data_IF_413292890898
#
_entry.id   IF_413292890898
#
_cell.length_a   1.000
_cell.length_b   1.000
_cell.length_c   1.000
_cell.angle_alpha   90.00
_cell.angle_beta   90.00
_cell.angle_gamma   90.00
#
_symmetry.space_group_name_H-M   'P 1'
#
loop_
_entity.id
_entity.type
_entity.pdbx_description
1 polymer ?
#
# COMPACT_ATOMS: atom_id res chain seq x y z
N UNK A 1 13.93 2.30 6.04
CA UNK A 1 15.03 2.50 5.42
C UNK A 1 15.45 3.20 6.73
N UNK A 2 15.41 4.13 7.63
CA UNK A 2 15.71 4.20 9.08
C UNK A 2 16.66 3.35 9.59
N UNK A 3 16.59 2.25 9.65
CA UNK A 3 17.53 0.67 10.18
C UNK A 3 18.62 0.64 9.20
N UNK A 4 18.55 1.60 8.33
CA UNK A 4 19.70 0.80 6.94
C UNK A 4 20.48 2.41 6.85
N UNK A 5 20.48 3.39 7.74
CA UNK A 5 20.87 4.54 7.67
C UNK A 5 20.50 5.47 6.67
N UNK A 6 19.26 4.81 6.28
CA UNK A 6 18.51 6.42 5.35
C UNK A 6 17.80 6.98 5.96
N UNK A 7 17.66 8.12 6.19
CA UNK A 7 16.36 8.73 7.13
C UNK A 7 15.72 9.69 6.06
N UNK A 8 15.44 9.21 4.55
CA UNK A 8 14.78 9.89 3.46
C UNK A 8 13.14 9.94 4.50
N UNK A 9 12.74 9.00 4.62
CA UNK A 9 11.47 8.69 5.62
C UNK A 9 11.57 9.41 6.75
N UNK A 10 12.42 9.58 7.38
CA UNK A 10 12.33 9.67 9.00
C UNK A 10 11.43 10.91 8.90
N UNK A 11 10.05 10.95 10.21
CA UNK A 11 9.44 12.35 10.66
C UNK A 11 9.61 12.51 11.76
N UNK A 12 10.03 11.79 12.66
CA UNK A 12 10.28 12.30 14.13
C UNK A 12 10.29 10.71 15.19
N UNK A 13 10.57 11.60 16.39
CA UNK A 13 10.45 10.65 17.59
C UNK A 13 8.92 10.59 18.51
N UNK A 14 8.32 9.35 18.63
CA UNK A 14 6.87 9.14 19.23
C UNK A 14 6.67 10.55 20.70
N UNK A 15 7.98 10.09 21.27
CA UNK A 15 8.01 10.69 23.17
C UNK A 15 8.30 12.22 22.66
N UNK A 16 8.64 12.55 21.29
CA UNK A 16 9.07 14.64 21.22
C UNK A 16 8.50 15.14 20.40
N UNK A 17 7.90 14.57 19.17
CA UNK A 17 6.85 15.33 18.14
C UNK A 17 5.99 15.05 18.78
N UNK A 18 5.32 16.26 18.72
CA UNK A 18 3.57 16.53 18.30
C UNK A 18 2.92 15.89 17.28
N UNK A 19 1.39 15.46 17.32
CA UNK A 19 1.08 14.50 16.30
C UNK A 19 0.74 15.43 14.97
N UNK A 20 0.40 17.07 15.11
CA UNK A 20 -0.06 17.95 14.04
C UNK A 20 1.37 18.08 13.33
N UNK A 21 2.48 18.08 14.03
CA UNK A 21 4.20 18.18 13.63
C UNK A 21 4.11 17.31 12.45
N UNK A 22 4.22 15.86 12.99
CA UNK A 22 4.46 14.80 12.35
C UNK A 22 3.23 14.40 10.66
N UNK A 23 2.39 15.11 11.23
CA UNK A 23 1.11 14.59 9.84
C UNK A 23 1.72 16.11 8.97
N UNK A 24 1.98 16.70 9.51
CA UNK A 24 2.49 18.03 8.27
C UNK A 24 3.61 18.45 7.86
N UNK A 25 4.57 17.27 8.05
CA UNK A 25 5.84 17.39 7.69
C UNK A 25 6.10 16.82 6.21
N UNK A 26 7.10 17.47 5.72
CA UNK A 26 7.37 17.69 4.24
C UNK A 26 7.94 15.98 3.36
N UNK A 27 8.18 15.46 4.25
CA UNK A 27 7.87 14.06 3.79
C UNK A 27 6.91 13.48 3.87
N UNK A 28 6.12 13.47 4.34
CA UNK A 28 5.02 13.08 4.73
C UNK A 28 3.64 13.57 3.45
N UNK A 29 3.83 15.04 2.78
CA UNK A 29 3.21 16.23 2.02
C UNK A 29 3.93 15.32 0.61
N UNK A 30 5.24 14.95 0.57
CA UNK A 30 5.56 14.41 -0.68
C UNK A 30 4.83 13.05 -1.11
N UNK A 31 4.71 12.18 0.40
CA UNK A 31 4.78 10.65 -0.18
C UNK A 31 2.96 10.72 -0.21
N UNK A 32 2.41 11.90 0.08
CA UNK A 32 0.85 12.04 0.01
C UNK A 32 0.59 12.50 -1.57
N UNK A 33 1.79 13.47 -2.60
CA UNK A 33 1.40 13.17 -3.83
C UNK A 33 1.96 12.62 -4.31
N UNK A 34 3.18 11.98 -4.23
CA UNK A 34 3.77 10.75 -4.83
C UNK A 34 2.88 9.35 -4.72
N UNK A 35 2.19 9.31 -3.76
CA UNK A 35 1.05 8.08 -4.07
C UNK A 35 0.01 8.62 -4.56
N UNK A 36 -0.50 10.11 -4.91
CA UNK A 36 -1.88 10.25 -5.77
C UNK A 36 -2.06 9.70 -6.76
N UNK A 37 -2.36 8.51 -6.87
CA UNK A 37 -2.37 8.19 -8.63
C UNK A 37 -2.63 8.85 -9.80
N UNK A 38 -4.03 9.60 -9.21
CA UNK A 38 -4.42 10.54 -10.52
C UNK A 38 -3.42 11.33 -10.49
N UNK A 39 -2.56 11.81 -10.35
CA UNK A 39 -1.16 12.40 -10.47
C UNK A 39 -0.20 11.64 -11.29
N UNK A 40 -0.49 10.62 -11.58
CA UNK A 40 0.86 9.49 -11.87
C UNK A 40 0.44 9.05 -13.34
N UNK A 41 1.26 9.88 -14.14
CA UNK A 41 0.87 9.15 -15.84
C UNK A 41 0.13 7.97 -16.33
N UNK A 42 1.08 6.80 -15.45
CA UNK A 42 0.22 5.45 -16.03
C UNK A 42 -0.87 4.84 -15.22
N UNK A 43 -0.87 5.74 -14.11
CA UNK A 43 -2.18 5.30 -13.34
C UNK A 43 -3.58 5.73 -13.52
N UNK A 44 -3.15 7.38 -13.67
CA UNK A 44 -4.44 7.87 -13.96
C UNK A 44 -5.28 6.89 -15.55
N UNK A 45 -4.60 6.47 -16.43
CA UNK A 45 -5.68 5.30 -17.39
C UNK A 45 -5.54 3.99 -17.01
N UNK A 46 -5.05 3.88 -16.10
CA UNK A 46 -4.95 2.04 -15.68
C UNK A 46 -6.48 1.74 -15.10
N UNK A 47 -7.18 0.80 -15.81
CA UNK A 47 -8.49 -0.31 -15.56
C UNK A 47 -8.52 -0.18 -13.81
N UNK A 48 -7.59 -0.76 -13.10
CA UNK A 48 -7.22 -1.18 -11.82
C UNK A 48 -6.91 0.36 -10.85
N UNK A 49 -6.82 0.85 -11.42
CA UNK A 49 -6.26 2.40 -10.05
C UNK A 49 -7.00 2.50 -9.16
N UNK A 50 -8.94 1.96 -9.16
CA UNK A 50 -9.37 2.33 -8.02
C UNK A 50 -8.98 1.33 -7.11
N UNK A 51 -8.50 -0.29 -7.05
CA UNK A 51 -8.14 -1.07 -6.22
C UNK A 51 -6.29 -1.13 -6.26
N UNK A 52 -5.62 -0.09 -6.51
CA UNK A 52 -4.22 -0.04 -6.47
C UNK A 52 -4.02 1.20 -5.29
N UNK A 53 -2.33 0.83 -5.32
CA UNK A 53 -1.95 2.09 -4.78
C UNK A 53 0.13 2.08 -5.37
N UNK A 54 0.52 3.37 -5.05
CA UNK A 54 1.62 3.39 -4.89
C UNK A 54 2.27 3.41 -3.63
N UNK A 55 3.52 2.81 -3.40
CA UNK A 55 4.27 2.93 -1.93
C UNK A 55 5.54 3.53 -2.65
N UNK A 56 5.72 5.22 -1.92
CA UNK A 56 6.93 5.67 -2.68
C UNK A 56 8.35 5.85 -1.80
N UNK A 57 7.93 4.82 -0.82
CA UNK A 57 9.38 4.29 -0.15
C UNK A 57 9.87 3.16 -0.76
N UNK A 58 9.22 2.05 -1.27
CA UNK A 58 9.58 0.76 -2.07
C UNK A 58 10.01 1.73 -3.74
N UNK A 59 9.38 3.05 -4.63
CA UNK A 59 9.45 3.28 -5.50
C UNK A 59 10.79 3.92 -5.52
N UNK A 60 11.22 4.87 -4.19
CA UNK A 60 12.50 5.44 -4.03
C UNK A 60 13.85 4.56 -3.59
N UNK A 61 13.39 2.87 -3.16
CA UNK A 61 14.58 2.10 -2.94
C UNK A 61 14.78 0.98 -4.06
N UNK A 62 13.69 1.37 -5.05
CA UNK A 62 14.34 0.55 -6.28
C UNK A 62 14.86 1.34 -7.15
N UNK A 63 14.40 2.53 -7.34
CA UNK A 63 14.30 3.62 -8.60
C UNK A 63 15.46 4.69 -8.06
N UNK A 64 15.79 5.12 -6.81
CA UNK A 64 16.23 6.32 -5.80
C UNK A 64 15.20 7.31 -6.51
N UNK A 65 13.56 7.64 -6.65
CA UNK A 65 12.60 8.87 -6.81
C UNK A 65 11.42 8.15 -6.02
N UNK A 66 10.93 8.96 -5.43
CA UNK A 66 9.37 8.70 -4.72
C UNK A 66 8.38 8.45 -6.09
N UNK A 67 8.88 9.01 -6.52
CA UNK A 67 7.65 8.73 -8.09
C UNK A 67 8.08 6.96 -8.77
N UNK A 68 6.62 6.80 -8.98
CA UNK A 68 6.79 5.56 -9.69
C UNK A 68 7.20 5.27 -11.20
N UNK A 69 8.45 4.59 -11.10
CA UNK A 69 8.28 4.30 -13.22
C UNK A 69 7.56 3.11 -13.28
N UNK A 70 6.25 3.15 -13.55
CA UNK A 70 5.08 2.35 -13.71
C UNK A 70 5.63 1.00 -14.30
N UNK A 71 6.16 1.16 -15.25
CA UNK A 71 6.42 0.07 -16.54
C UNK A 71 7.12 -0.92 -16.30
N UNK A 72 8.54 -0.23 -15.68
CA UNK A 72 9.57 -1.35 -14.65
C UNK A 72 9.55 -1.54 -13.88
N UNK A 73 8.60 -1.37 -12.79
CA UNK A 73 8.05 -1.24 -11.51
C UNK A 73 7.62 -2.77 -11.22
N UNK A 74 8.46 -3.78 -10.83
CA UNK A 74 7.76 -5.41 -10.60
C UNK A 74 6.40 -5.47 -9.87
N UNK A 75 6.48 -4.60 -8.81
CA UNK A 75 5.14 -4.91 -8.00
C UNK A 75 3.79 -4.29 -8.50
N UNK A 76 4.23 -3.20 -9.57
CA UNK A 76 2.72 -3.21 -10.86
C UNK A 76 2.49 -4.02 -11.00
N UNK A 77 3.75 -4.82 -11.99
CA UNK A 77 2.98 -6.16 -12.56
C UNK A 77 2.63 -7.11 -11.96
N UNK A 78 2.81 -7.83 -10.64
CA UNK A 78 2.25 -8.74 -10.22
C UNK A 78 0.83 -8.41 -9.79
N UNK A 79 0.66 -6.90 -9.03
CA UNK A 79 -0.47 -6.94 -8.64
C UNK A 79 -1.61 -6.40 -10.01
N UNK A 80 -1.33 -6.14 -10.99
CA UNK A 80 -2.12 -6.29 -12.30
C UNK A 80 -2.23 -7.90 -12.39
N UNK A 81 -1.53 -8.63 -12.29
CA UNK A 81 -1.65 -10.17 -12.89
C UNK A 81 -2.56 -10.37 -11.72
N UNK A 82 -2.33 -10.42 -10.45
CA UNK A 82 -3.51 -10.56 -9.58
C UNK A 82 -5.03 -10.46 -9.48
N UNK A 83 -4.67 -9.12 -10.12
CA UNK A 83 -5.60 -8.26 -10.32
C UNK A 83 -6.99 -8.68 -11.69
N UNK A 84 -5.90 -8.91 -12.42
CA UNK A 84 -6.33 -9.62 -13.75
C UNK A 84 -7.53 -11.14 -13.46
N UNK A 85 -6.59 -12.23 -12.63
CA UNK A 85 -6.75 -13.14 -12.48
C UNK A 85 -7.88 -13.42 -11.10
N UNK A 86 -7.76 -12.46 -10.42
CA UNK A 86 -9.25 -12.50 -9.37
C UNK A 86 -10.43 -12.15 -10.14
N UNK A 87 -10.46 -10.91 -11.31
CA UNK A 87 -11.71 -10.19 -11.83
C UNK A 87 -11.92 -11.13 -12.81
N UNK A 88 -10.43 -12.06 -13.38
CA UNK A 88 -11.12 -13.10 -14.63
C UNK A 88 -11.98 -14.37 -13.52
N UNK A 89 -11.67 -14.71 -12.32
CA UNK A 89 -12.56 -15.73 -11.90
C UNK A 89 -13.99 -15.41 -11.48
N UNK A 90 -13.75 -13.47 -10.85
CA UNK A 90 -15.23 -13.34 -10.98
C UNK A 90 -16.07 -13.27 -11.52
N UNK A 91 -15.81 -12.68 -12.78
CA UNK A 91 -16.55 -13.04 -14.42
C UNK A 91 -17.12 -14.07 -14.64
N UNK A 92 -15.68 -15.06 -14.24
CA UNK A 92 -16.32 -16.83 -14.48
C UNK A 92 -17.30 -16.82 -13.80
N UNK A 93 -17.66 -16.29 -12.47
CA UNK A 93 -18.82 -16.62 -11.68
C UNK A 93 -19.25 -18.54 -11.03
N UNK A 94 -17.99 -18.86 -11.01
CA UNK A 94 -17.86 -20.13 -10.62
C UNK A 94 -18.59 -20.18 -9.21
N UNK A 95 -19.55 -20.97 -8.50
CA UNK A 95 -20.07 -21.09 -7.24
C UNK A 95 -19.53 -21.39 -6.30
N UNK A 96 -18.21 -21.94 -6.88
CA UNK A 96 -17.22 -22.30 -5.38
C UNK A 96 -16.23 -21.47 -4.88
N UNK A 97 -15.81 -20.57 -6.39
CA UNK A 97 -14.81 -19.67 -6.41
C UNK A 97 -15.31 -18.70 -5.36
N UNK A 98 -17.11 -17.82 -5.99
CA UNK A 98 -17.50 -16.77 -5.35
C UNK A 98 -17.61 -17.15 -4.07
N UNK A 99 -17.83 -18.22 -3.37
CA UNK A 99 -17.90 -18.87 -2.31
C UNK A 99 -16.71 -18.44 -1.15
N UNK A 100 -15.68 -18.91 -2.00
CA UNK A 100 -14.15 -18.63 -1.43
C UNK A 100 -14.15 -16.86 -1.46
N UNK A 101 -14.37 -16.55 -2.23
CA UNK A 101 -14.62 -15.09 -2.23
C UNK A 101 -15.55 -14.04 -1.35
N UNK A 102 -16.63 -14.64 -0.75
CA UNK A 102 -17.25 -14.13 0.12
C UNK A 102 -16.75 -14.08 1.38
N UNK A 103 -15.91 -15.67 1.79
CA UNK A 103 -15.59 -16.46 3.08
C UNK A 103 -14.19 -14.70 3.09
N UNK A 104 -13.33 -14.47 2.45
CA UNK A 104 -12.32 -13.35 2.29
C UNK A 104 -13.24 -12.20 2.61
N UNK A 105 -14.52 -11.83 2.42
CA UNK A 105 -15.03 -10.27 3.17
C UNK A 105 -15.77 -10.35 4.38
N UNK A 106 -15.78 -11.60 5.06
CA UNK A 106 -16.48 -11.56 6.38
C UNK A 106 -15.20 -11.03 7.13
N UNK A 107 -15.78 -10.51 8.33
CA UNK A 107 -14.56 -10.03 9.43
C UNK A 107 -15.17 -10.89 10.32
N UNK A 108 -13.86 -11.91 10.67
CA UNK A 108 -13.80 -12.53 11.47
C UNK A 108 -13.14 -11.99 12.98
N UNK A 109 -13.66 -12.23 14.23
CA UNK A 109 -13.62 -12.09 15.53
C UNK A 109 -11.74 -12.43 15.63
N UNK A 110 -10.96 -11.65 15.98
CA UNK A 110 -9.62 -11.95 15.66
C UNK A 110 -8.94 -11.99 16.92
N UNK A 111 -9.76 -12.31 18.11
CA UNK A 111 -9.14 -12.38 19.40
C UNK A 111 -7.75 -13.44 19.65
N UNK A 112 -7.88 -14.05 18.66
CA UNK A 112 -6.59 -15.01 19.01
C UNK A 112 -5.35 -14.15 18.34
N UNK A 113 -5.24 -13.05 18.05
CA UNK A 113 -4.14 -12.90 17.44
C UNK A 113 -4.02 -11.32 19.17
N UNK A 114 -5.33 -11.07 19.89
CA UNK A 114 -4.70 -10.44 20.91
C UNK A 114 -3.92 -11.08 21.93
N UNK A 115 -2.82 -10.49 22.13
CA UNK A 115 -1.98 -11.35 23.12
C UNK A 115 -2.27 -10.62 23.93
N UNK A 116 -2.93 -11.52 25.35
CA UNK A 116 -2.85 -10.90 26.73
C UNK A 116 -1.55 -10.29 27.08
N UNK A 117 -2.34 -8.70 27.59
CA UNK A 117 -1.14 -7.64 27.67
C UNK A 117 -0.72 -8.47 29.27
N UNK A 118 0.60 -8.39 29.42
CA UNK A 118 1.21 -8.61 30.52
C UNK A 118 1.49 -7.18 31.17
N UNK A 119 0.28 -6.97 32.11
CA UNK A 119 0.29 -6.29 32.84
C UNK A 119 1.56 -6.20 33.45
N UNK A 120 2.67 -5.39 33.95
CA UNK A 120 3.69 -5.23 34.09
C UNK A 120 3.79 -3.68 35.09
#
# INVERSE_FOLDING_TARGET
LHEMGDDTFLLGHVDTAKYRELMTHETVRAALIASNLDAQPDCVNCTYNTYCGIKPENNYTTHGSIQGRTRENAICQVHKGIQDYLFTKLHQADPSTLEIFRRWTTIRERSHFLQTGTAS
#
